data_IF_154220986228
#
_entry.id   IF_154220986228
#
_cell.length_a   1.000
_cell.length_b   1.000
_cell.length_c   1.000
_cell.angle_alpha   90.00
_cell.angle_beta   90.00
_cell.angle_gamma   90.00
#
_symmetry.space_group_name_H-M   'P 1'
#
loop_
_entity.id
_entity.type
_entity.pdbx_description
1 polymer ?
#
# COMPACT_ATOMS: atom_id res chain seq x y z
N UNK A 1 2.80 -22.22 -23.19
CA UNK A 1 1.26 -21.32 -23.99
C UNK A 1 1.90 -19.88 -23.44
N UNK A 2 1.20 -18.76 -24.24
CA UNK A 2 1.37 -17.55 -23.73
C UNK A 2 0.85 -17.10 -22.03
N UNK A 3 0.08 -17.65 -21.35
CA UNK A 3 -0.08 -17.82 -20.28
C UNK A 3 1.16 -18.39 -19.15
N UNK A 4 1.70 -19.51 -19.32
CA UNK A 4 2.99 -20.47 -19.20
C UNK A 4 3.86 -19.57 -18.91
N UNK A 5 4.76 -18.85 -20.07
CA UNK A 5 5.46 -18.16 -20.56
C UNK A 5 5.20 -16.93 -19.16
N UNK A 6 3.66 -15.87 -19.04
CA UNK A 6 3.87 -15.00 -18.21
C UNK A 6 3.61 -15.61 -16.75
N UNK A 7 3.68 -16.69 -16.25
CA UNK A 7 3.65 -17.17 -15.04
C UNK A 7 5.00 -17.50 -14.74
N UNK A 8 6.26 -18.47 -15.73
CA UNK A 8 7.76 -17.89 -15.72
C UNK A 8 8.06 -17.21 -15.49
N UNK A 9 7.62 -16.01 -16.05
CA UNK A 9 7.88 -14.13 -16.10
C UNK A 9 7.79 -13.91 -14.11
N UNK A 10 6.53 -13.86 -13.77
CA UNK A 10 6.63 -13.83 -12.72
C UNK A 10 7.35 -14.73 -11.37
N UNK A 11 7.34 -15.88 -12.00
CA UNK A 11 8.64 -16.82 -10.76
C UNK A 11 9.68 -16.25 -11.00
N UNK A 12 10.09 -15.67 -12.02
CA UNK A 12 11.64 -15.23 -12.21
C UNK A 12 12.00 -13.88 -11.24
N UNK A 13 10.37 -12.99 -11.48
CA UNK A 13 11.25 -11.40 -10.53
C UNK A 13 10.89 -12.28 -9.13
N UNK A 14 10.00 -12.78 -9.18
CA UNK A 14 10.41 -13.36 -7.22
C UNK A 14 11.52 -13.96 -6.74
N UNK A 15 12.09 -14.85 -7.81
CA UNK A 15 13.23 -15.62 -7.36
C UNK A 15 14.62 -14.72 -7.06
N UNK A 16 14.16 -13.20 -7.96
CA UNK A 16 15.60 -11.99 -8.07
C UNK A 16 15.08 -11.24 -7.15
N UNK A 17 13.76 -10.66 -6.35
CA UNK A 17 13.62 -9.37 -5.66
C UNK A 17 12.95 -9.82 -4.33
N UNK A 18 12.79 -11.42 -4.30
CA UNK A 18 11.94 -11.89 -3.11
C UNK A 18 10.61 -12.19 -3.04
N UNK A 19 9.86 -13.23 -3.49
CA UNK A 19 8.57 -13.75 -2.92
C UNK A 19 7.90 -13.05 -2.81
N UNK A 20 7.73 -12.87 -1.56
CA UNK A 20 6.85 -11.70 -0.40
C UNK A 20 6.52 -10.57 -0.72
N UNK A 21 8.01 -9.84 -1.12
CA UNK A 21 7.68 -8.45 -1.90
C UNK A 21 7.06 -8.62 -2.78
N UNK A 22 7.33 -9.11 -3.87
CA UNK A 22 6.67 -9.50 -5.04
C UNK A 22 5.43 -9.34 -5.37
N UNK A 23 5.29 -11.09 -4.63
CA UNK A 23 3.69 -11.03 -4.39
C UNK A 23 3.00 -10.07 -4.01
N UNK A 24 3.37 -9.22 -2.83
CA UNK A 24 2.27 -8.17 -2.48
C UNK A 24 2.52 -6.95 -3.23
N UNK A 25 3.67 -6.76 -3.56
CA UNK A 25 3.61 -5.49 -4.95
C UNK A 25 2.43 -5.70 -6.06
N UNK A 26 2.66 -6.76 -6.43
CA UNK A 26 1.70 -7.36 -7.77
C UNK A 26 0.54 -7.42 -7.80
N UNK A 27 0.17 -8.32 -6.26
CA UNK A 27 -1.21 -8.01 -5.89
C UNK A 27 -1.41 -6.39 -5.65
N UNK A 28 -1.05 -5.73 -5.40
CA UNK A 28 -1.66 -3.80 -5.13
C UNK A 28 -1.78 -3.61 -6.51
N UNK A 29 -1.34 -3.88 -7.68
CA UNK A 29 -0.86 -3.07 -8.70
C UNK A 29 -2.24 -4.05 -9.44
N UNK A 30 -2.25 -4.81 -9.26
CA UNK A 30 -3.65 -5.55 -9.90
C UNK A 30 -4.87 -5.40 -9.19
N UNK A 31 -4.90 -5.13 -8.13
CA UNK A 31 -6.08 -4.41 -7.15
C UNK A 31 -6.26 -3.15 -7.50
N UNK A 32 -5.82 -2.32 -7.82
CA UNK A 32 -5.76 -0.95 -8.07
C UNK A 32 -6.54 -0.88 -8.82
N UNK A 33 -7.60 0.21 -8.95
CA UNK A 33 -9.16 0.32 -9.70
C UNK A 33 -8.23 1.19 -11.04
N UNK A 34 -7.33 1.83 -11.09
CA UNK A 34 -6.71 2.87 -12.13
C UNK A 34 -5.13 2.25 -12.81
N UNK A 35 -4.57 1.66 -11.67
CA UNK A 35 -2.98 1.72 -11.26
C UNK A 35 -2.80 2.34 -10.28
N UNK A 36 -1.64 2.24 -9.73
CA UNK A 36 -0.68 2.97 -8.88
C UNK A 36 0.74 3.92 -9.35
N UNK A 37 1.08 4.77 -8.64
CA UNK A 37 1.92 5.65 -8.63
C UNK A 37 3.20 4.48 -8.03
N UNK A 38 4.48 4.89 -8.92
CA UNK A 38 5.52 4.17 -7.93
C UNK A 38 5.73 4.63 -6.52
N UNK A 39 5.31 5.74 -6.50
CA UNK A 39 4.94 6.35 -5.01
C UNK A 39 4.28 5.74 -4.05
N UNK A 40 3.06 5.23 -4.62
CA UNK A 40 1.72 4.98 -4.06
C UNK A 40 2.14 3.71 -3.67
N UNK A 41 3.01 3.11 -4.32
CA UNK A 41 3.12 1.38 -4.04
C UNK A 41 4.23 1.23 -3.15
N UNK A 42 5.26 2.17 -3.27
CA UNK A 42 6.10 2.34 -1.74
C UNK A 42 5.47 2.85 -0.55
N UNK A 43 4.63 3.36 -0.95
CA UNK A 43 3.61 4.09 0.34
C UNK A 43 3.03 2.74 1.06
N UNK A 44 2.28 2.21 0.32
CA UNK A 44 1.28 0.85 0.33
C UNK A 44 2.21 -0.06 1.01
N UNK A 45 3.38 -0.43 0.00
CA UNK A 45 4.77 -1.42 0.97
C UNK A 45 4.98 -1.65 2.22
N UNK A 46 5.10 0.22 2.44
CA UNK A 46 5.68 0.45 3.44
C UNK A 46 4.50 0.66 4.50
N UNK A 47 3.24 0.53 4.73
CA UNK A 47 2.28 0.23 5.52
C UNK A 47 2.11 -1.41 5.89
N UNK A 48 2.93 -2.27 4.85
CA UNK A 48 2.36 -3.97 4.91
C UNK A 48 3.61 -4.19 5.68
N UNK A 49 2.48 -5.07 7.04
CA UNK A 49 3.90 -5.55 8.36
C UNK A 49 4.45 -6.76 7.50
N UNK A 50 3.70 -7.34 6.37
CA UNK A 50 4.26 -8.73 6.12
C UNK A 50 5.04 -8.37 4.88
N UNK A 51 5.23 -7.43 4.11
CA UNK A 51 6.29 -7.14 3.24
C UNK A 51 7.38 -6.43 4.44
N UNK A 52 7.41 -5.48 5.12
CA UNK A 52 8.55 -5.30 5.88
C UNK A 52 9.26 -6.10 6.96
N UNK A 53 8.86 -7.02 6.99
CA UNK A 53 8.77 -8.29 8.02
C UNK A 53 10.21 -9.32 7.05
N UNK A 54 9.96 -9.00 5.89
CA UNK A 54 10.51 -9.73 4.73
C UNK A 54 11.76 -9.53 4.17
N UNK A 55 11.49 -7.89 3.84
CA UNK A 55 12.65 -6.84 3.32
C UNK A 55 13.38 -6.18 4.77
N UNK A 56 12.76 -6.18 6.00
CA UNK A 56 13.72 -5.23 6.92
C UNK A 56 14.22 -6.06 7.86
N UNK A 57 15.23 -6.63 8.23
CA UNK A 57 15.72 -7.35 9.21
C UNK A 57 15.58 -6.46 10.68
N UNK A 58 15.63 -7.34 11.58
CA UNK A 58 14.97 -6.78 12.48
C UNK A 58 16.12 -6.09 13.40
N UNK A 59 17.23 -5.95 13.27
CA UNK A 59 18.80 -5.22 13.90
C UNK A 59 18.22 -3.75 12.91
N UNK A 60 17.58 -3.36 12.40
CA UNK A 60 17.81 -2.30 11.49
C UNK A 60 16.60 -1.61 11.28
N UNK A 61 15.64 -1.89 12.37
CA UNK A 61 14.65 -1.15 12.45
C UNK A 61 14.62 0.13 13.17
N UNK A 62 14.36 1.00 12.69
CA UNK A 62 14.57 2.73 12.59
C UNK A 62 13.01 3.56 12.18
N UNK A 63 12.95 4.52 13.19
CA UNK A 63 11.71 5.47 13.00
C UNK A 63 12.42 6.18 11.40
N UNK A 64 12.46 6.88 10.84
CA UNK A 64 10.59 6.05 9.75
C UNK A 64 11.47 5.11 9.59
N UNK A 65 10.07 3.54 9.69
CA UNK A 65 10.11 2.58 9.36
C UNK A 65 9.52 2.43 7.34
N UNK A 66 10.44 2.33 6.68
CA UNK A 66 9.48 2.11 5.08
C UNK A 66 10.53 1.21 4.41
N UNK A 67 10.10 0.78 3.72
CA UNK A 67 10.39 0.74 2.15
C UNK A 67 11.69 1.41 1.03
N UNK A 68 12.52 1.14 0.96
CA UNK A 68 13.31 1.76 -0.25
C UNK A 68 12.61 2.12 -1.81
N UNK A 69 12.41 3.04 -2.04
CA UNK A 69 12.11 3.50 -3.57
C UNK A 69 12.75 2.35 -4.22
N UNK A 70 14.21 2.44 -4.00
CA UNK A 70 14.75 1.59 -4.66
C UNK A 70 14.52 0.27 -5.08
N UNK A 71 13.71 -0.78 -4.18
CA UNK A 71 12.88 -1.98 -4.06
C UNK A 71 11.75 -1.94 -5.21
N UNK A 72 10.78 -0.47 -5.09
CA UNK A 72 9.64 -0.34 -6.14
C UNK A 72 10.29 -0.46 -7.89
N UNK A 73 11.35 0.70 -8.08
CA UNK A 73 12.50 1.09 -9.37
C UNK A 73 12.65 -0.19 -9.38
N UNK A 74 13.57 -1.12 -8.92
CA UNK A 74 14.09 -2.73 -9.78
C UNK A 74 12.69 -3.56 -10.02
N UNK A 75 12.03 -3.76 -9.07
CA UNK A 75 10.14 -4.41 -9.55
C UNK A 75 10.16 -3.71 -10.56
N UNK A 76 9.92 -2.37 -11.09
CA UNK A 76 9.55 -1.83 -12.45
C UNK A 76 10.78 -2.35 -13.17
N UNK A 77 11.69 -2.12 -13.09
CA UNK A 77 12.72 -2.65 -13.89
C UNK A 77 12.79 -4.08 -14.66
N UNK A 78 12.46 -5.02 -13.49
CA UNK A 78 12.17 -6.56 -13.92
C UNK A 78 10.74 -6.68 -15.27
N UNK A 79 9.98 -5.32 -14.89
CA UNK A 79 8.53 -5.37 -15.47
C UNK A 79 8.49 -4.85 -16.53
N UNK A 80 9.58 -4.13 -17.15
CA UNK A 80 9.80 -3.20 -18.26
C UNK A 80 8.96 -3.74 -19.09
N UNK A 81 8.22 -3.04 -20.18
CA UNK A 81 7.09 -3.74 -21.27
C UNK A 81 6.41 -4.58 -20.89
N UNK A 82 6.01 -4.99 -19.48
CA UNK A 82 4.67 -6.11 -19.10
C UNK A 82 4.05 -5.11 -18.20
N UNK A 83 4.42 -3.35 -17.58
CA UNK A 83 4.24 -2.73 -16.88
C UNK A 83 4.48 -1.25 -17.36
N UNK A 84 3.15 -0.36 -18.04
CA UNK A 84 2.95 0.46 -19.01
C UNK A 84 2.57 2.06 -18.18
N UNK A 85 3.13 2.94 -18.85
CA UNK A 85 2.81 4.36 -17.66
C UNK A 85 1.33 4.72 -18.19
N UNK A 86 0.74 5.11 -18.11
CA UNK A 86 -0.64 5.56 -18.40
C UNK A 86 -1.13 7.16 -17.41
N UNK A 87 -1.21 8.14 -18.49
CA UNK A 87 -1.84 9.37 -17.99
C UNK A 87 -2.87 8.92 -17.23
N UNK A 88 -3.34 9.60 -16.22
CA UNK A 88 -5.04 9.92 -15.69
C UNK A 88 -4.51 11.14 -15.00
N UNK A 89 -5.43 12.11 -15.05
CA UNK A 89 -5.72 13.63 -14.56
C UNK A 89 -4.27 13.54 -14.08
N UNK A 90 -3.53 14.16 -14.84
CA UNK A 90 -1.84 14.48 -14.54
C UNK A 90 -1.12 14.08 -13.77
N UNK A 91 -1.33 12.06 -13.50
CA UNK A 91 -0.90 11.47 -12.84
C UNK A 91 -0.57 10.02 -13.24
N UNK A 92 0.93 10.43 -13.62
CA UNK A 92 1.22 8.89 -14.24
C UNK A 92 1.39 7.47 -13.44
N UNK A 93 0.29 6.95 -13.88
CA UNK A 93 -0.17 5.40 -12.95
C UNK A 93 0.63 4.16 -13.83
N UNK A 94 1.52 3.39 -13.54
CA UNK A 94 1.81 1.86 -13.68
C UNK A 94 0.52 0.98 -13.66
N UNK A 95 0.25 0.54 -15.03
CA UNK A 95 -1.17 -0.48 -14.99
C UNK A 95 -0.42 -1.68 -16.03
N UNK A 96 -0.67 -3.01 -16.24
CA UNK A 96 -0.34 -3.81 -17.09
C UNK A 96 -0.55 -3.53 -18.65
N UNK A 97 0.36 -4.09 -19.34
CA UNK A 97 0.40 -3.44 -20.57
C UNK A 97 -1.02 -4.36 -21.36
N UNK A 98 -0.79 -5.83 -21.05
CA UNK A 98 -2.41 -6.42 -21.51
C UNK A 98 -3.13 -6.98 -20.55
N UNK A 99 -4.21 -7.15 -20.96
CA UNK A 99 -5.07 -7.95 -20.24
C UNK A 99 -4.50 -9.10 -19.71
N UNK A 100 -3.89 -10.46 -20.53
CA UNK A 100 -3.54 -11.54 -20.13
C UNK A 100 -2.29 -11.52 -18.65
N UNK A 101 -1.61 -10.26 -18.66
CA UNK A 101 -0.35 -10.06 -17.98
C UNK A 101 -1.79 -10.19 -16.58
N UNK A 102 -2.51 -9.31 -16.62
CA UNK A 102 -3.52 -8.91 -14.98
C UNK A 102 -4.25 -9.99 -15.16
N UNK A 103 -4.54 -11.60 -15.50
CA UNK A 103 -5.91 -12.31 -15.22
C UNK A 103 -4.36 -13.22 -14.75
N UNK A 104 -3.35 -13.69 -15.39
CA UNK A 104 -2.18 -14.70 -14.71
C UNK A 104 -1.82 -13.97 -13.15
N UNK A 105 -1.49 -12.27 -13.30
CA UNK A 105 -1.33 -12.14 -11.61
C UNK A 105 -2.53 -11.81 -10.76
N UNK A 106 -3.86 -11.63 -11.42
CA UNK A 106 -5.10 -11.46 -10.66
C UNK A 106 -4.58 -13.72 -9.98
N UNK A 107 -4.95 -14.44 -10.75
CA UNK A 107 -4.89 -16.14 -10.30
C UNK A 107 -3.59 -16.30 -9.49
N UNK A 108 -2.38 -15.79 -9.40
CA UNK A 108 -1.66 -16.08 -8.61
C UNK A 108 -1.30 -15.15 -7.54
N UNK A 109 -1.41 -14.12 -7.22
CA UNK A 109 -1.49 -13.32 -6.07
C UNK A 109 -2.84 -12.62 -5.25
N UNK A 110 -4.25 -13.15 -6.06
CA UNK A 110 -5.59 -12.97 -5.34
C UNK A 110 -6.26 -13.81 -5.31
N UNK A 111 -5.53 -15.23 -5.22
CA UNK A 111 -6.20 -16.43 -4.64
C UNK A 111 -6.73 -16.49 -2.79
N UNK A 112 -5.69 -16.07 -2.52
CA UNK A 112 -6.12 -15.69 -1.08
C UNK A 112 -7.29 -14.79 -0.73
N UNK A 113 -8.35 -15.11 -0.09
CA UNK A 113 -9.55 -14.42 0.27
C UNK A 113 -8.80 -13.61 1.34
N UNK A 114 -8.32 -13.92 2.80
CA UNK A 114 -7.47 -13.35 3.48
C UNK A 114 -6.82 -11.95 3.16
N UNK A 115 -5.85 -13.10 2.63
CA UNK A 115 -4.50 -12.01 2.13
C UNK A 115 -5.28 -10.60 1.09
N UNK A 116 -6.46 -11.01 -0.02
CA UNK A 116 -6.86 -10.04 -0.72
C UNK A 116 -7.70 -9.28 -0.23
N UNK A 117 -8.40 -9.29 1.59
CA UNK A 117 -8.88 -8.42 2.10
C UNK A 117 -8.19 -8.01 2.91
N UNK A 118 -7.13 -8.37 3.39
CA UNK A 118 -6.22 -7.26 4.01
C UNK A 118 -5.41 -6.13 3.27
N UNK A 119 -4.98 -6.78 1.73
CA UNK A 119 -4.79 -5.81 0.67
C UNK A 119 -5.53 -4.79 0.43
N UNK A 120 -6.89 -5.11 0.54
CA UNK A 120 -7.79 -3.77 0.08
C UNK A 120 -7.82 -3.13 1.51
N UNK A 121 -7.94 -3.54 2.55
CA UNK A 121 -7.56 -2.45 3.77
C UNK A 121 -6.45 -1.79 4.05
N UNK A 122 -5.57 -1.81 3.67
CA UNK A 122 -4.40 -1.60 3.90
C UNK A 122 -4.45 -0.53 2.80
N UNK A 123 -4.67 -0.98 1.23
CA UNK A 123 -5.11 0.47 0.30
C UNK A 123 -6.26 1.45 0.91
N UNK A 124 -7.22 0.61 1.41
CA UNK A 124 -8.22 2.02 1.71
C UNK A 124 -7.83 2.50 3.20
N UNK A 125 -6.89 2.15 4.10
CA UNK A 125 -5.97 3.11 5.09
C UNK A 125 -4.78 4.22 4.36
N UNK A 126 -4.21 3.83 3.39
CA UNK A 126 -3.72 4.79 2.30
C UNK A 126 -4.45 5.82 2.21
N UNK A 127 -5.13 5.87 1.46
CA UNK A 127 -6.18 7.01 0.43
C UNK A 127 -7.02 7.44 1.35
N UNK A 128 -7.12 6.66 2.68
CA UNK A 128 -8.08 7.19 4.03
C UNK A 128 -7.01 8.36 3.95
N UNK A 129 -5.59 8.42 4.36
CA UNK A 129 -4.35 9.27 4.99
C UNK A 129 -4.14 8.01 6.48
N UNK A 130 -5.14 6.94 7.11
CA UNK A 130 -4.95 6.40 8.10
C UNK A 130 -3.75 6.62 9.00
N UNK A 131 -2.50 6.88 8.43
CA UNK A 131 -0.76 6.46 9.63
C UNK A 131 -0.33 7.90 8.81
N UNK A 132 -0.91 8.86 8.35
CA UNK A 132 -0.33 10.17 8.20
C UNK A 132 0.09 11.52 9.14
N UNK A 133 0.70 12.41 8.92
CA UNK A 133 0.88 13.03 10.09
C UNK A 133 1.34 13.45 11.04
N UNK A 134 2.64 11.84 11.07
CA UNK A 134 3.33 11.31 12.10
C UNK A 134 3.11 10.15 13.13
N UNK A 135 1.64 10.07 12.54
CA UNK A 135 1.03 8.56 13.32
C UNK A 135 1.89 7.69 13.28
N UNK A 136 1.80 7.11 14.21
CA UNK A 136 2.91 5.80 13.83
C UNK A 136 1.83 4.01 13.91
N UNK A 137 2.17 3.30 13.10
CA UNK A 137 1.80 1.99 12.74
C UNK A 137 2.71 0.89 13.33
N UNK A 138 1.95 0.01 14.24
CA UNK A 138 2.37 -1.20 15.12
C UNK A 138 3.30 -2.05 13.98
N UNK A 139 4.43 -2.59 14.03
CA UNK A 139 5.11 -3.53 13.87
C UNK A 139 5.09 -4.79 14.50
N UNK A 140 5.15 -6.16 13.88
CA UNK A 140 4.89 -7.39 14.25
C UNK A 140 5.77 -7.89 13.17
N UNK A 141 6.91 -8.79 13.63
CA UNK A 141 7.77 -10.21 13.04
C UNK A 141 6.83 -11.21 12.79
N UNK A 142 5.47 -11.63 13.51
CA UNK A 142 4.77 -12.97 13.08
C UNK A 142 3.73 -12.79 12.12
N UNK A 143 3.72 -13.58 11.53
CA UNK A 143 2.09 -13.97 10.21
C UNK A 143 1.39 -13.77 11.19
N UNK A 144 1.19 -14.09 12.62
CA UNK A 144 -0.36 -15.00 12.85
C UNK A 144 -1.22 -13.95 13.65
N UNK A 145 -0.75 -12.17 13.72
CA UNK A 145 -1.60 -11.35 14.43
C UNK A 145 -2.04 -10.35 13.30
N UNK A 146 -3.42 -10.58 13.39
CA UNK A 146 -4.41 -9.76 12.62
C UNK A 146 -4.59 -8.63 13.86
N UNK A 147 -3.93 -7.74 13.81
CA UNK A 147 -4.31 -6.58 13.96
C UNK A 147 -5.13 -5.38 13.29
N UNK A 148 -6.15 -6.03 12.68
CA UNK A 148 -7.45 -4.92 12.25
C UNK A 148 -7.13 -4.43 13.57
N UNK A 149 -6.74 -3.45 14.20
CA UNK A 149 -7.17 -2.16 15.26
C UNK A 149 -8.50 -1.69 14.30
N UNK A 150 -9.71 -2.49 14.33
CA UNK A 150 -10.65 -1.15 14.19
C UNK A 150 -10.51 -0.35 14.10
N UNK A 151 -10.21 0.73 12.81
CA UNK A 151 -10.84 2.02 12.97
C UNK A 151 -12.49 1.99 13.26
N UNK A 152 -12.72 1.82 14.07
CA UNK A 152 -14.17 2.17 14.66
C UNK A 152 -14.00 2.98 15.81
N UNK A 153 -14.04 4.58 15.57
CA UNK A 153 -14.45 5.04 16.22
C UNK A 153 -13.31 6.63 16.14
N UNK A 154 -13.62 7.27 15.47
CA UNK A 154 -13.28 8.99 15.47
C UNK A 154 -13.80 9.74 16.35
N UNK A 155 -13.40 9.45 17.57
CA UNK A 155 -14.06 10.79 18.35
C UNK A 155 -13.00 11.40 19.21
N UNK A 156 -12.99 12.82 18.80
CA UNK A 156 -12.04 13.74 19.55
C UNK A 156 -11.89 13.26 20.93
N UNK A 157 -10.25 13.38 21.30
CA UNK A 157 -9.69 12.87 22.79
C UNK A 157 -9.97 13.97 23.83
N UNK A 158 -11.20 14.52 24.23
CA UNK A 158 -10.68 15.08 25.36
C UNK A 158 -11.09 14.13 26.09
N UNK A 159 -10.61 13.69 27.79
CA UNK A 159 -10.98 12.82 28.80
C UNK A 159 -9.60 11.66 28.88
N UNK A 160 -8.39 11.81 29.12
CA UNK A 160 -8.13 11.27 30.46
C UNK A 160 -8.16 9.67 30.89
N UNK A 161 -7.67 8.71 30.27
CA UNK A 161 -7.15 8.16 31.83
C UNK A 161 -5.72 6.66 31.06
N UNK A 162 -5.34 7.28 32.35
CA UNK A 162 -4.14 6.62 33.06
C UNK A 162 -4.28 5.15 32.80
N UNK A 163 -3.39 4.27 32.11
CA UNK A 163 -2.30 2.71 32.63
C UNK A 163 -2.09 2.18 32.31
N UNK A 164 -0.80 1.86 31.80
CA UNK A 164 -0.48 0.62 30.64
C UNK A 164 0.63 1.31 29.68
N UNK A 165 1.29 2.57 29.34
CA UNK A 165 2.13 3.32 28.20
C UNK A 165 3.21 2.60 27.95
N UNK A 166 4.02 1.51 28.32
CA UNK A 166 5.36 0.59 27.99
C UNK A 166 5.44 -0.27 27.14
N UNK A 167 4.10 -0.88 27.02
CA UNK A 167 4.84 -2.06 25.86
C UNK A 167 4.72 -1.38 24.42
N UNK A 168 3.49 -0.67 23.63
CA UNK A 168 2.90 -0.69 22.63
C UNK A 168 3.99 0.29 21.81
N UNK A 169 4.36 1.29 22.53
CA UNK A 169 5.67 2.92 22.08
C UNK A 169 6.69 1.83 21.46
N UNK A 170 7.46 0.96 21.80
CA UNK A 170 8.28 0.58 21.11
C UNK A 170 8.38 -0.44 19.80
N UNK A 171 7.68 -0.73 19.57
CA UNK A 171 7.36 -1.22 18.05
C UNK A 171 6.28 -0.41 16.86
N UNK A 172 6.15 0.55 17.37
CA UNK A 172 5.13 1.96 16.87
C UNK A 172 6.34 2.51 15.74
N UNK A 173 5.80 2.56 14.47
CA UNK A 173 6.60 3.21 13.64
C UNK A 173 6.22 4.58 12.56
N UNK A 174 6.63 5.59 12.45
CA UNK A 174 5.80 6.47 11.66
C UNK A 174 6.50 6.12 10.38
N UNK A 175 5.45 5.86 9.31
CA UNK A 175 5.82 5.46 7.62
C UNK A 175 5.77 6.28 6.88
N UNK A 176 6.01 7.36 7.06
CA UNK A 176 5.77 8.55 6.50
C UNK A 176 4.77 9.09 4.91
N UNK A 177 3.71 8.18 5.45
CA UNK A 177 2.62 8.29 4.46
C UNK A 177 2.05 9.23 4.17
N UNK A 178 2.20 9.87 3.15
CA UNK A 178 0.71 11.17 2.56
C UNK A 178 -0.33 11.06 3.38
N UNK A 179 -0.95 12.33 3.93
CA UNK A 179 -2.15 12.94 4.44
C UNK A 179 -3.71 12.29 3.55
N UNK A 180 -3.48 12.36 2.08
CA UNK A 180 -4.13 12.10 1.32
C UNK A 180 -5.55 12.97 1.62
N UNK A 181 -5.36 14.17 1.60
CA UNK A 181 -6.76 15.65 1.12
C UNK A 181 -7.53 14.68 0.11
N UNK A 182 -9.12 15.03 0.92
CA UNK A 182 -10.14 15.54 -0.48
C UNK A 182 -9.26 16.60 -1.49
N UNK A 183 -9.25 17.45 -1.08
CA UNK A 183 -8.48 18.42 -1.64
C UNK A 183 -7.19 18.71 -0.89
N UNK A 184 -6.07 19.34 -1.89
CA UNK A 184 -4.61 20.04 -1.97
C UNK A 184 -5.02 21.55 -2.09
N UNK A 185 -4.69 22.36 -0.95
CA UNK A 185 -4.56 23.75 -1.15
C UNK A 185 -3.48 24.34 -1.19
N UNK A 186 -3.26 25.21 -2.36
CA UNK A 186 -1.83 25.61 -3.07
C UNK A 186 -1.60 26.64 -2.02
N UNK A 187 -2.44 27.51 -2.01
CA UNK A 187 -1.67 28.65 -0.67
C UNK A 187 -2.78 28.75 0.30
N UNK A 188 -2.13 28.67 1.60
CA UNK A 188 -3.01 28.65 2.88
C UNK A 188 -3.53 30.53 2.79
N UNK A 189 -2.82 31.53 2.35
CA UNK A 189 -3.80 32.89 1.65
C UNK A 189 -5.05 33.11 1.10
N UNK A 190 -5.07 31.92 0.15
CA UNK A 190 -6.07 31.99 -0.99
C UNK A 190 -6.74 30.64 -1.02
N UNK A 191 -7.64 30.58 0.15
CA UNK A 191 -8.44 29.59 0.26
C UNK A 191 -9.38 28.91 -0.75
N UNK A 192 -9.52 29.39 -1.62
CA UNK A 192 -10.67 29.33 -2.94
C UNK A 192 -9.76 28.75 -4.09
N UNK A 193 -8.24 28.73 -3.87
CA UNK A 193 -7.54 27.70 -4.87
C UNK A 193 -7.18 26.81 -4.92
N UNK A 194 -8.06 25.02 -5.21
CA UNK A 194 -7.93 24.13 -4.52
C UNK A 194 -7.66 23.19 -5.69
N UNK A 195 -6.73 22.05 -5.26
CA UNK A 195 -7.13 20.54 -6.38
C UNK A 195 -7.91 19.76 -5.76
N UNK A 196 -8.57 18.95 -6.65
CA UNK A 196 -8.97 17.56 -6.22
C UNK A 196 -7.92 16.97 -5.77
N UNK A 197 -8.38 16.11 -4.51
CA UNK A 197 -7.68 14.39 -4.87
C UNK A 197 -8.26 13.79 -5.86
N UNK A 198 -8.53 13.43 -6.93
CA UNK A 198 -9.11 12.39 -7.66
C UNK A 198 -8.45 10.72 -7.52
N UNK A 199 -7.07 10.73 -7.03
CA UNK A 199 -6.98 9.13 -6.55
C UNK A 199 -7.90 8.65 -5.05
N UNK A 200 -8.02 9.31 -4.29
CA UNK A 200 -8.72 9.19 -3.06
C UNK A 200 -10.18 8.99 -3.55
N UNK A 201 -10.43 9.46 -4.31
CA UNK A 201 -11.78 9.48 -4.98
C UNK A 201 -12.31 8.46 -5.70
N UNK A 202 -11.03 8.11 -6.21
CA UNK A 202 -11.38 6.30 -7.42
C UNK A 202 -11.22 5.42 -6.59
N UNK A 203 -9.95 5.82 -5.85
CA UNK A 203 -9.65 4.54 -5.00
C UNK A 203 -10.75 4.22 -4.00
N UNK A 204 -10.47 5.04 -2.87
CA UNK A 204 -11.31 4.72 -1.36
C UNK A 204 -12.53 4.22 -1.59
N UNK A 205 -13.33 4.42 -2.22
CA UNK A 205 -14.52 4.02 -1.53
C UNK A 205 -14.58 2.39 -2.22
N UNK A 206 -13.95 2.21 -3.30
CA UNK A 206 -13.68 0.74 -3.99
C UNK A 206 -13.09 -0.07 -3.02
N UNK A 207 -12.10 0.23 -2.52
CA UNK A 207 -11.06 -0.36 -1.08
C UNK A 207 -12.15 -0.87 -0.07
N UNK A 208 -12.40 0.28 -0.04
CA UNK A 208 -13.45 0.23 1.78
C UNK A 208 -14.50 -0.58 1.28
N UNK A 209 -15.18 -1.11 0.08
CA UNK A 209 -16.18 -1.72 -0.05
C UNK A 209 -15.85 -3.15 -0.22
N UNK A 210 -14.76 -3.57 -0.93
CA UNK A 210 -13.87 -4.62 -1.20
C UNK A 210 -13.48 -5.34 0.36
N UNK A 211 -13.29 -4.39 1.27
CA UNK A 211 -12.65 -4.54 2.72
C UNK A 211 -13.81 -4.76 3.77
N UNK A 212 -14.97 -4.77 3.19
CA UNK A 212 -16.93 -4.85 4.28
C UNK A 212 -16.33 -3.81 4.76
N UNK A 213 -15.49 -2.48 5.12
CA UNK A 213 -16.06 -1.32 5.61
C UNK A 213 -16.96 -0.17 5.19
N UNK A 214 -17.49 -0.23 4.12
CA UNK A 214 -18.60 0.31 4.03
C UNK A 214 -19.85 -1.10 3.76
#
# INVERSE_FOLDING_TARGET
TVHESIEHLFYSVENKLGQRFVFRALGYITMAKAGLTEVELEDILSLDNIVLGDVIVASYLKNPLRISYDLVAKLREELEGYLVERQVRNVTLMVWANRHLHLIAQKLYLSNEEDVHQMHSLLAEYFLGAWSGGRKKIFTYDNNHFTSLNISHHKNPHHQQSHEKTSSDKYSYDRQTPEQPWVFQCNLLEPDIFFVNHRKMAELVYHLTRSGRT
#
